data_IF_722352817369
#
_entry.id   IF_722352817369
#
_cell.length_a   1.000
_cell.length_b   1.000
_cell.length_c   1.000
_cell.angle_alpha   90.00
_cell.angle_beta   90.00
_cell.angle_gamma   90.00
#
_symmetry.space_group_name_H-M   'P 1'
#
loop_
_entity.id
_entity.type
_entity.pdbx_description
1 polymer ?
#
# COMPACT_ATOMS: atom_id res chain seq x y z
N UNK A 1 -0.35 9.63 -22.97
CA UNK A 1 0.97 8.75 -23.27
C UNK A 1 1.34 8.62 -21.69
N UNK A 2 1.57 7.35 -21.65
CA UNK A 2 2.24 6.79 -20.37
C UNK A 2 3.90 6.90 -20.52
N UNK A 3 4.42 7.59 -19.33
CA UNK A 3 5.81 8.54 -18.58
C UNK A 3 6.11 6.64 -18.60
N UNK A 4 7.64 6.63 -19.68
CA UNK A 4 8.70 6.15 -18.88
C UNK A 4 8.26 4.96 -17.62
N UNK A 5 8.18 4.15 -16.91
CA UNK A 5 7.49 3.30 -15.88
C UNK A 5 9.06 3.32 -15.16
N UNK A 6 9.49 4.10 -14.03
CA UNK A 6 10.85 3.93 -13.49
C UNK A 6 10.95 3.52 -12.34
N UNK A 7 9.56 3.81 -11.34
CA UNK A 7 9.29 3.47 -10.36
C UNK A 7 7.63 2.84 -10.08
N UNK A 8 7.33 1.78 -9.26
CA UNK A 8 5.86 1.20 -9.52
C UNK A 8 6.14 1.43 -7.44
N UNK A 9 4.75 1.91 -7.31
CA UNK A 9 4.19 1.89 -5.74
C UNK A 9 3.18 1.03 -6.03
N UNK A 10 3.38 -0.02 -4.50
CA UNK A 10 2.78 -0.85 -3.99
C UNK A 10 2.33 -0.52 -2.47
N UNK A 11 0.95 -0.15 -2.57
CA UNK A 11 0.27 -0.37 -1.25
C UNK A 11 -0.24 -1.65 -0.72
N UNK A 12 0.47 -2.01 0.41
CA UNK A 12 0.23 -3.07 0.68
C UNK A 12 -0.48 -2.97 2.46
N UNK A 13 -1.06 -3.61 3.14
CA UNK A 13 -1.84 -4.02 3.95
C UNK A 13 -1.20 -5.16 5.19
N UNK A 14 -0.25 -5.93 4.85
CA UNK A 14 0.07 -6.70 5.66
C UNK A 14 -0.56 -8.23 5.66
N UNK A 15 -1.57 -8.04 4.60
CA UNK A 15 -2.58 -9.46 4.50
C UNK A 15 -1.48 -10.45 3.70
N UNK A 16 -2.53 -11.63 3.47
CA UNK A 16 -1.93 -12.54 2.55
C UNK A 16 -2.11 -12.25 0.87
N UNK A 17 -4.03 -11.13 0.65
CA UNK A 17 -3.59 -11.04 -0.43
C UNK A 17 -2.63 -9.72 -0.75
N UNK A 18 -1.98 -8.62 0.38
CA UNK A 18 -1.11 -8.13 -0.04
C UNK A 18 0.35 -8.80 -0.23
N UNK A 19 0.65 -9.72 0.11
CA UNK A 19 1.79 -10.99 0.11
C UNK A 19 2.01 -11.20 -1.69
N UNK A 20 0.27 -12.01 -2.43
CA UNK A 20 0.57 -12.34 -2.99
C UNK A 20 0.42 -10.90 -4.06
N UNK A 21 0.03 -10.01 -4.20
CA UNK A 21 0.37 -8.40 -4.59
C UNK A 21 1.63 -7.78 -5.03
N UNK A 22 2.08 -8.32 -3.68
CA UNK A 22 3.58 -7.87 -3.96
C UNK A 22 4.58 -8.90 -4.68
N UNK A 23 4.49 -9.67 -4.88
CA UNK A 23 5.00 -10.59 -5.74
C UNK A 23 4.46 -10.70 -6.88
N UNK A 24 3.43 -10.54 -7.45
CA UNK A 24 3.00 -9.91 -8.88
C UNK A 24 3.56 -9.23 -8.95
N UNK A 25 3.86 -7.62 -8.18
CA UNK A 25 4.64 -6.55 -8.80
C UNK A 25 6.04 -6.68 -8.96
N UNK A 26 6.73 -7.81 -8.52
CA UNK A 26 8.15 -8.25 -9.03
C UNK A 26 7.94 -8.15 -10.61
N UNK A 27 7.31 -9.02 -10.77
CA UNK A 27 7.08 -9.36 -12.24
C UNK A 27 6.92 -8.42 -13.25
N UNK A 28 5.98 -7.27 -13.18
CA UNK A 28 5.57 -6.28 -13.53
C UNK A 28 6.67 -5.14 -13.65
N UNK A 29 7.54 -5.06 -12.62
CA UNK A 29 8.62 -4.30 -12.28
C UNK A 29 9.82 -4.77 -13.68
N UNK A 30 10.04 -5.84 -12.96
CA UNK A 30 10.78 -6.41 -14.14
C UNK A 30 10.57 -6.11 -15.60
N UNK A 31 9.55 -6.03 -16.16
CA UNK A 31 8.80 -6.04 -17.80
C UNK A 31 8.87 -4.43 -17.96
N UNK A 32 9.42 -3.81 -17.04
CA UNK A 32 9.74 -2.65 -17.17
C UNK A 32 10.99 -1.62 -16.81
N UNK A 33 11.08 -2.44 -16.10
CA UNK A 33 12.87 -2.45 -15.42
C UNK A 33 13.19 -1.41 -14.07
N UNK A 34 11.90 -1.44 -13.71
CA UNK A 34 11.55 -0.52 -12.73
C UNK A 34 11.46 -0.89 -11.42
N UNK A 35 11.82 0.17 -10.34
CA UNK A 35 12.33 0.31 -8.70
C UNK A 35 10.94 -0.16 -8.15
N UNK A 36 10.68 -1.54 -7.20
CA UNK A 36 9.74 -1.52 -6.30
C UNK A 36 9.55 -0.66 -5.23
N UNK A 37 8.65 0.02 -5.05
CA UNK A 37 8.61 0.54 -3.27
C UNK A 37 6.91 0.08 -2.94
N UNK A 38 7.39 -0.48 -1.60
CA UNK A 38 6.21 -0.71 -1.02
C UNK A 38 5.52 0.46 -0.16
N UNK A 39 4.17 0.55 0.38
CA UNK A 39 3.55 1.39 0.95
C UNK A 39 2.99 0.83 2.45
N UNK A 40 2.39 1.72 3.40
CA UNK A 40 1.48 1.04 4.46
C UNK A 40 1.39 2.13 4.97
N UNK A 41 -0.07 3.24 4.86
CA UNK A 41 -0.50 4.06 6.04
C UNK A 41 -1.12 3.78 7.18
N UNK A 42 -0.74 3.72 8.20
CA UNK A 42 -1.16 3.59 9.10
C UNK A 42 -2.69 4.77 9.55
N UNK A 43 -3.79 4.51 9.83
CA UNK A 43 -4.90 5.12 9.48
C UNK A 43 -4.85 6.08 10.65
N UNK A 44 -5.18 7.40 10.73
CA UNK A 44 -5.35 8.48 11.40
C UNK A 44 -6.76 8.54 12.16
N UNK A 45 -6.61 8.55 13.92
CA UNK A 45 -7.39 8.26 14.08
C UNK A 45 -7.98 10.32 15.10
N UNK A 46 -7.68 10.85 13.80
CA UNK A 46 -7.83 12.62 14.44
C UNK A 46 -9.03 12.45 14.10
N UNK A 47 -9.86 12.01 13.49
CA UNK A 47 -11.29 11.89 13.19
C UNK A 47 -12.28 11.83 13.94
N UNK A 48 -11.32 10.87 14.93
CA UNK A 48 -12.40 9.94 15.92
C UNK A 48 -12.28 10.33 17.56
N UNK A 49 -11.37 11.47 17.37
CA UNK A 49 -11.20 12.09 18.97
C UNK A 49 -12.22 12.27 19.91
N UNK A 50 -12.94 12.99 19.26
CA UNK A 50 -14.62 12.81 20.29
C UNK A 50 -15.55 11.47 20.69
N UNK A 51 -14.46 10.74 20.21
CA UNK A 51 -15.62 8.98 20.91
C UNK A 51 -14.70 8.43 21.32
N UNK A 52 -13.41 8.87 21.52
CA UNK A 52 -12.28 8.33 22.69
C UNK A 52 -12.27 8.53 23.85
N UNK A 53 -12.65 7.54 24.92
CA UNK A 53 -12.46 7.77 26.21
C UNK A 53 -10.92 7.19 26.36
N UNK A 54 -9.93 8.09 26.33
CA UNK A 54 -8.50 7.01 26.30
C UNK A 54 -7.74 7.52 28.10
N UNK A 55 -7.39 6.67 28.58
CA UNK A 55 -6.55 6.35 29.21
C UNK A 55 -5.15 6.61 28.75
N UNK A 56 -4.92 6.71 27.74
CA UNK A 56 -3.76 6.86 26.78
C UNK A 56 -3.50 7.83 25.66
N UNK A 57 -2.50 9.11 25.27
CA UNK A 57 -2.75 9.82 24.87
C UNK A 57 -3.12 9.20 23.16
N UNK A 58 -3.97 9.60 22.49
CA UNK A 58 -3.96 9.18 21.10
C UNK A 58 -2.76 9.11 20.22
N UNK A 59 -1.89 10.51 20.64
CA UNK A 59 -0.33 10.65 19.72
C UNK A 59 0.41 10.00 20.23
N UNK A 60 0.37 9.00 21.54
CA UNK A 60 1.23 7.92 21.33
C UNK A 60 1.01 6.96 20.78
N UNK A 61 -0.17 6.48 21.05
CA UNK A 61 -1.01 5.32 20.54
C UNK A 61 -0.69 5.35 19.05
N UNK A 62 -0.81 6.00 18.56
CA UNK A 62 -0.40 6.52 16.83
C UNK A 62 0.96 6.39 16.67
N UNK A 63 1.84 7.12 17.58
CA UNK A 63 3.15 6.79 17.08
C UNK A 63 4.02 5.53 17.35
N UNK A 64 2.76 4.65 18.54
CA UNK A 64 3.47 3.46 18.43
C UNK A 64 2.73 2.36 17.76
N UNK A 65 2.08 2.75 17.14
CA UNK A 65 1.75 1.90 15.71
C UNK A 65 2.39 2.15 14.59
N UNK A 66 2.86 3.28 14.35
CA UNK A 66 3.99 3.86 13.52
C UNK A 66 4.75 3.38 13.26
N UNK A 67 5.85 3.11 14.87
CA UNK A 67 7.07 2.69 14.72
C UNK A 67 7.00 1.15 14.19
N UNK A 68 6.36 0.76 15.04
CA UNK A 68 5.30 -0.88 14.89
C UNK A 68 4.99 -1.07 13.61
N UNK A 69 4.25 -0.53 12.16
CA UNK A 69 4.23 -0.58 11.44
C UNK A 69 5.45 -0.60 10.43
N UNK A 70 6.98 0.20 11.00
CA UNK A 70 7.82 0.45 10.24
C UNK A 70 8.59 -0.90 10.35
N UNK A 71 8.83 -1.32 11.52
CA UNK A 71 9.45 -2.82 11.77
C UNK A 71 8.53 -3.97 10.83
N UNK A 72 7.16 -4.03 10.88
CA UNK A 72 6.78 -4.91 10.59
C UNK A 72 6.91 -4.78 8.67
N UNK A 73 6.84 -3.23 8.24
CA UNK A 73 7.14 -3.47 7.29
C UNK A 73 8.38 -4.31 6.68
N UNK A 74 9.82 -4.30 7.15
CA UNK A 74 10.71 -5.13 6.73
C UNK A 74 10.74 -6.39 6.67
N UNK A 75 10.21 -6.84 8.05
CA UNK A 75 10.03 -8.63 7.91
C UNK A 75 8.62 -8.93 7.17
N UNK A 76 7.89 -8.08 6.39
CA UNK A 76 6.61 -8.18 5.43
C UNK A 76 7.35 -8.49 4.02
N UNK A 77 8.18 -7.42 4.08
CA UNK A 77 8.97 -7.12 2.73
C UNK A 77 10.01 -9.04 2.65
N UNK A 78 11.03 -8.85 3.42
CA UNK A 78 11.84 -10.08 3.62
C UNK A 78 10.94 -11.64 3.69
N UNK A 79 10.09 -11.65 4.30
CA UNK A 79 9.41 -13.06 4.21
C UNK A 79 8.26 -12.98 3.03
N UNK A 80 8.20 -11.83 2.57
CA UNK A 80 7.37 -12.25 0.97
C UNK A 80 8.60 -12.13 -0.45
N UNK A 81 9.50 -11.81 -0.17
CA UNK A 81 10.41 -11.67 -1.56
C UNK A 81 11.84 -12.08 -1.56
N UNK A 82 12.55 -12.41 -0.18
CA UNK A 82 13.44 -12.97 0.45
C UNK A 82 14.50 -11.58 0.29
N UNK A 83 16.12 -12.30 -0.32
CA UNK A 83 17.24 -11.78 -0.25
C UNK A 83 17.59 -11.05 -2.05
N UNK A 84 16.86 -11.71 -2.65
CA UNK A 84 16.96 -11.70 -3.99
C UNK A 84 16.69 -10.44 -4.82
N UNK A 85 14.97 -10.08 -4.12
CA UNK A 85 14.74 -8.98 -4.83
C UNK A 85 14.95 -7.31 -3.98
N UNK A 86 15.14 -6.72 -4.64
CA UNK A 86 15.10 -5.45 -3.93
C UNK A 86 13.66 -4.26 -3.49
N UNK A 87 13.16 -3.78 -2.85
CA UNK A 87 12.02 -3.39 -2.76
C UNK A 87 12.23 -2.05 -1.44
N UNK A 88 12.03 -1.20 -1.71
CA UNK A 88 11.87 0.14 -0.79
C UNK A 88 10.71 0.02 -0.28
N UNK A 89 10.70 0.86 0.90
CA UNK A 89 9.61 0.89 1.90
C UNK A 89 9.32 2.18 2.83
N UNK A 90 8.09 2.64 2.87
CA UNK A 90 7.36 3.78 3.08
C UNK A 90 5.97 3.65 3.88
N UNK A 91 6.28 3.82 5.27
CA UNK A 91 5.20 4.36 6.03
C UNK A 91 5.31 5.72 6.50
N UNK A 92 3.72 5.58 6.26
CA UNK A 92 3.13 7.37 6.49
C UNK A 92 1.43 6.86 7.26
N UNK A 93 1.59 8.24 7.73
CA UNK A 93 -0.07 8.27 8.78
C UNK A 93 -0.82 9.17 8.36
N UNK A 94 -2.24 8.68 8.47
CA UNK A 94 -3.11 9.74 7.15
C UNK A 94 -4.50 8.75 7.18
N UNK A 95 -5.10 9.94 6.32
CA UNK A 95 -6.35 8.61 5.51
C UNK A 95 -5.39 8.07 4.37
N UNK A 96 -5.83 6.52 4.40
CA UNK A 96 -5.16 5.52 3.39
C UNK A 96 -4.74 6.10 1.79
N UNK A 97 -6.32 6.23 1.71
CA UNK A 97 -6.05 6.66 -0.38
C UNK A 97 -5.25 8.26 -0.78
N UNK A 98 -5.55 8.85 0.44
CA UNK A 98 -5.24 10.33 0.26
C UNK A 98 -3.24 10.04 0.58
N UNK A 99 -2.93 9.26 1.10
CA UNK A 99 -1.12 9.03 1.60
C UNK A 99 -1.08 8.51 0.66
N UNK A 100 -1.65 7.40 0.21
CA UNK A 100 -0.96 6.35 -1.26
C UNK A 100 -0.81 8.00 -2.51
N UNK A 101 -1.73 8.37 -2.65
CA UNK A 101 -1.75 9.49 -4.08
C UNK A 101 -0.82 10.22 -3.74
N UNK A 102 -0.95 11.16 -2.70
CA UNK A 102 0.13 11.79 -2.01
C UNK A 102 1.91 11.33 -2.49
N UNK A 103 2.16 10.26 -2.15
CA UNK A 103 3.42 9.81 -1.75
C UNK A 103 3.58 9.23 -3.35
N UNK A 104 2.60 8.51 -3.92
CA UNK A 104 2.57 8.03 -5.38
C UNK A 104 3.48 9.76 -6.61
N UNK A 105 2.98 11.01 -5.88
CA UNK A 105 3.15 12.09 -6.58
C UNK A 105 4.94 12.42 -6.23
N UNK A 106 4.85 12.26 -5.11
CA UNK A 106 6.10 12.47 -4.32
C UNK A 106 7.72 11.93 -5.03
N UNK A 107 7.34 10.73 -5.26
CA UNK A 107 8.81 10.06 -5.79
C UNK A 107 7.94 9.73 -7.51
N UNK A 108 7.21 10.29 -7.67
CA UNK A 108 7.05 10.12 -9.42
C UNK A 108 6.58 8.95 -9.86
N UNK A 109 6.03 8.08 -9.18
CA UNK A 109 5.72 7.04 -9.28
C UNK A 109 5.01 6.69 -11.26
N UNK A 110 5.92 6.23 -12.02
CA UNK A 110 5.19 5.55 -13.07
C UNK A 110 3.65 4.34 -13.28
N UNK A 111 3.59 4.10 -12.14
CA UNK A 111 2.81 3.21 -11.75
C UNK A 111 2.42 3.10 -10.45
N UNK A 112 1.22 2.50 -10.03
CA UNK A 112 0.62 1.92 -8.63
C UNK A 112 -0.09 0.43 -9.63
N UNK A 113 0.54 -0.57 -8.37
CA UNK A 113 0.17 -2.01 -8.36
C UNK A 113 -0.75 -1.91 -7.09
N UNK A 114 -1.95 -2.51 -7.27
CA UNK A 114 -2.60 -2.80 -5.88
C UNK A 114 -3.49 -4.06 -6.35
N UNK A 115 -4.00 -4.53 -4.88
CA UNK A 115 -5.15 -5.43 -5.27
C UNK A 115 -6.38 -4.34 -5.22
N UNK A 116 -7.66 -5.28 -6.04
CA UNK A 116 -9.09 -4.94 -5.48
C UNK A 116 -9.70 -4.66 -4.29
N UNK A 117 -8.83 -5.88 -3.59
CA UNK A 117 -9.55 -6.28 -2.15
C UNK A 117 -8.34 -6.30 -1.08
N UNK A 118 -8.43 -5.41 -0.06
CA UNK A 118 -7.57 -5.43 0.88
C UNK A 118 -7.61 -6.41 2.37
N UNK A 119 -7.84 -6.30 3.14
CA UNK A 119 -7.51 -7.14 4.25
C UNK A 119 -8.95 -7.31 4.27
N UNK A 120 -10.23 -6.47 4.46
CA UNK A 120 -11.54 -6.50 4.79
C UNK A 120 -12.41 -7.59 3.40
N UNK A 121 -11.72 -7.59 2.67
CA UNK A 121 -12.07 -8.28 1.29
C UNK A 121 -12.95 -9.20 1.31
N UNK A 122 -14.01 -8.81 0.21
CA UNK A 122 -15.40 -9.62 0.32
C UNK A 122 -15.39 -9.89 -1.17
N UNK A 123 -15.03 -11.24 -1.10
CA UNK A 123 -15.07 -11.68 -2.65
C UNK A 123 -16.17 -11.28 -3.79
N UNK A 124 -17.61 -10.45 -3.37
CA UNK A 124 -18.65 -10.60 -3.90
C UNK A 124 -17.93 -8.74 -4.60
N UNK A 125 -17.39 -8.11 -3.48
CA UNK A 125 -16.86 -6.39 -3.90
C UNK A 125 -16.09 -6.32 -5.05
N UNK A 126 -16.47 -5.66 -6.10
CA UNK A 126 -15.33 -5.34 -6.91
C UNK A 126 -14.38 -4.23 -6.78
N UNK A 127 -14.60 -3.68 -6.06
CA UNK A 127 -13.31 -2.71 -5.41
C UNK A 127 -13.27 -2.36 -4.00
N UNK A 128 -12.74 -2.32 -3.81
CA UNK A 128 -12.43 -1.85 -2.43
C UNK A 128 -12.52 -0.26 -2.13
N UNK A 129 -12.79 -0.05 -1.33
CA UNK A 129 -13.37 1.56 -1.14
C UNK A 129 -11.32 2.26 -1.24
N UNK A 130 -10.12 1.81 -0.60
CA UNK A 130 -9.20 2.18 -1.13
C UNK A 130 -8.78 2.22 -2.61
N UNK A 131 -9.14 0.94 -3.30
CA UNK A 131 -9.03 0.91 -4.72
C UNK A 131 -9.46 1.92 -5.25
N UNK A 132 -11.10 1.78 -4.72
CA UNK A 132 -11.57 3.07 -5.85
C UNK A 132 -11.33 4.28 -5.55
N UNK A 133 -10.60 4.98 -4.41
CA UNK A 133 -10.32 6.32 -4.47
C UNK A 133 -9.19 6.40 -4.92
N UNK A 134 -7.75 5.31 -5.33
CA UNK A 134 -6.83 5.93 -5.68
C UNK A 134 -7.00 5.09 -7.26
N UNK A 135 -7.68 4.18 -7.55
CA UNK A 135 -8.67 4.43 -9.03
C UNK A 135 -8.92 6.27 -9.89
N UNK A 136 -9.49 6.57 -8.71
CA UNK A 136 -10.23 7.69 -9.13
C UNK A 136 -9.12 9.00 -9.43
N UNK A 137 -8.24 9.09 -8.35
CA UNK A 137 -7.53 10.37 -7.69
C UNK A 137 -5.79 10.25 -8.34
N UNK A 138 -5.33 9.20 -8.71
CA UNK A 138 -4.35 8.29 -9.01
C UNK A 138 -3.28 9.54 -10.32
N UNK A 139 -2.19 9.95 -9.77
CA UNK A 139 -1.65 10.82 -10.81
C UNK A 139 -0.53 10.17 -11.82
N UNK A 140 -0.69 8.59 -11.88
CA UNK A 140 -0.21 8.05 -12.89
C UNK A 140 -1.23 6.59 -13.25
N UNK A 141 -1.12 5.67 -14.03
CA UNK A 141 -1.64 4.38 -14.30
C UNK A 141 -1.98 3.75 -13.20
N UNK A 142 -2.99 2.83 -13.03
CA UNK A 142 -3.44 2.03 -11.99
C UNK A 142 -3.51 0.66 -12.33
N UNK A 143 -2.91 -0.77 -12.20
CA UNK A 143 -2.58 -1.85 -12.35
C UNK A 143 -3.56 -2.14 -11.09
N UNK A 144 -4.80 -3.05 -11.10
CA UNK A 144 -5.61 -3.88 -10.20
C UNK A 144 -5.25 -5.31 -10.35
N UNK A 145 -5.00 -5.75 -9.18
CA UNK A 145 -4.83 -7.52 -9.19
C UNK A 145 -6.10 -8.01 -8.52
N UNK A 146 -6.86 -9.03 -8.36
CA UNK A 146 -7.97 -9.51 -8.09
C UNK A 146 -7.29 -10.12 -7.39
N UNK A 147 -6.86 -10.76 -6.04
CA UNK A 147 -6.07 -11.79 -5.16
C UNK A 147 -6.73 -12.98 -5.34
N UNK A 148 -8.34 -12.77 -5.37
CA UNK A 148 -9.44 -14.05 -5.48
C UNK A 148 -8.68 -14.80 -6.75
N UNK A 149 -8.68 -14.21 -7.72
CA UNK A 149 -8.74 -15.27 -9.20
C UNK A 149 -7.89 -15.89 -8.69
N UNK A 150 -7.88 -17.60 -9.31
CA UNK A 150 -6.59 -18.40 -9.67
C UNK A 150 -6.07 -18.44 -11.18
N UNK A 151 -4.98 -18.33 -11.04
CA UNK A 151 -4.42 -18.48 -12.59
C UNK A 151 -4.53 -19.87 -13.14
#
# INVERSE_FOLDING_TARGET
MMKNVKTILVPVDFSKNSKKILKDSVDVAQNFGAKLTAVFIVQSFEDYSGFFVPHIPIDQFQNEMFEGAKKKMVNFIEDTLGEVDSCDNYVAIGDVGEEIIKYAEKIDAGMIVMGTHGYKGLERVLFGSVAEQVVKNSPCPVLTINPYKKK
#
